data_IF_566800400118
#
_entry.id   IF_566800400118
#
_cell.length_a   1.000
_cell.length_b   1.000
_cell.length_c   1.000
_cell.angle_alpha   90.00
_cell.angle_beta   90.00
_cell.angle_gamma   90.00
#
_symmetry.space_group_name_H-M   'P 1'
#
loop_
_entity.id
_entity.type
_entity.pdbx_description
1 polymer ?
#
# COMPACT_ATOMS: atom_id res chain seq x y z
N UNK A 1 9.67 -8.88 7.55
CA UNK A 1 8.12 -9.24 8.45
C UNK A 1 8.73 -8.29 10.09
N UNK A 2 8.78 -6.89 10.28
CA UNK A 2 8.97 -6.77 11.55
C UNK A 2 8.42 -4.73 10.97
N UNK A 3 7.32 -4.94 10.95
CA UNK A 3 6.47 -3.24 10.93
C UNK A 3 5.84 -3.29 12.22
N UNK A 4 6.24 -2.43 13.40
CA UNK A 4 5.56 -1.99 14.23
C UNK A 4 4.69 -1.37 14.39
N UNK A 5 3.78 -0.94 13.58
CA UNK A 5 2.86 -0.43 13.37
C UNK A 5 1.28 -1.11 13.23
N UNK A 6 0.58 -0.73 14.90
CA UNK A 6 -0.32 -1.62 15.40
C UNK A 6 -1.20 -1.54 13.55
N UNK A 7 -2.02 -2.43 13.61
CA UNK A 7 -3.13 -2.66 12.53
C UNK A 7 -3.95 -1.64 12.63
N UNK A 8 -4.52 -1.00 11.92
CA UNK A 8 -5.67 -0.48 11.45
C UNK A 8 -7.25 -1.05 12.46
N UNK A 9 -8.28 -0.64 13.05
CA UNK A 9 -9.41 -1.05 13.51
C UNK A 9 -10.03 -2.04 12.48
N UNK A 10 -10.38 -2.76 12.51
CA UNK A 10 -11.27 -3.80 11.18
C UNK A 10 -12.46 -2.73 10.38
N UNK A 11 -13.16 -2.03 11.50
CA UNK A 11 -14.05 -1.26 10.54
C UNK A 11 -13.62 -0.08 9.94
N UNK A 12 -12.22 0.54 10.19
CA UNK A 12 -11.45 1.12 9.13
C UNK A 12 -11.71 0.78 7.87
N UNK A 13 -10.91 -0.66 7.96
CA UNK A 13 -10.41 -1.90 6.53
C UNK A 13 -12.06 -1.66 5.85
N UNK A 14 -12.96 -2.32 6.80
CA UNK A 14 -14.16 -2.73 6.23
C UNK A 14 -14.81 -1.86 5.33
N UNK A 15 -14.92 -0.18 5.89
CA UNK A 15 -15.42 0.80 5.67
C UNK A 15 -14.33 1.13 4.26
N UNK A 16 -13.31 1.23 4.58
CA UNK A 16 -12.30 1.49 2.59
C UNK A 16 -12.69 0.39 2.05
N UNK A 17 -12.68 -1.06 1.95
CA UNK A 17 -12.78 -1.56 0.83
C UNK A 17 -14.19 -1.80 0.54
N UNK A 18 -15.61 -1.51 1.37
CA UNK A 18 -16.51 -1.21 0.99
C UNK A 18 -16.81 0.01 0.35
N UNK A 19 -16.15 0.98 0.03
CA UNK A 19 -16.12 2.28 -0.12
C UNK A 19 -15.50 2.16 -1.60
N UNK A 20 -14.56 1.19 -1.45
CA UNK A 20 -13.50 1.30 -3.09
C UNK A 20 -14.44 0.53 -4.05
N UNK A 21 -14.89 -0.87 -3.48
CA UNK A 21 -15.66 -1.59 -4.25
C UNK A 21 -17.63 -1.34 -4.58
N UNK A 22 -17.72 -0.41 -3.73
CA UNK A 22 -19.33 -0.16 -3.79
C UNK A 22 -20.09 -0.53 -3.33
N UNK A 23 -19.36 -1.65 -2.23
CA UNK A 23 -20.59 -2.35 -0.90
C UNK A 23 -21.08 -1.88 -0.35
N UNK A 24 -22.71 -2.18 0.11
CA UNK A 24 -22.84 -2.08 1.35
C UNK A 24 -22.22 -2.44 2.67
N UNK A 25 -22.37 -3.73 2.36
CA UNK A 25 -20.99 -4.66 3.59
C UNK A 25 -20.24 -5.35 2.80
N UNK A 26 -19.10 -6.08 3.79
CA UNK A 26 -17.71 -6.65 3.35
C UNK A 26 -18.61 -8.21 2.33
N UNK A 27 -19.62 -8.67 3.16
CA UNK A 27 -20.06 -9.83 3.11
C UNK A 27 -21.21 -10.33 1.44
N UNK A 28 -21.53 -8.51 1.16
CA UNK A 28 -21.78 -8.69 -0.32
C UNK A 28 -20.50 -8.79 -0.98
N UNK A 29 -19.76 -8.87 -0.96
CA UNK A 29 -18.36 -8.93 -1.83
C UNK A 29 -17.96 -10.06 -1.72
N UNK A 30 -17.71 -11.09 -0.46
CA UNK A 30 -16.49 -12.07 0.41
C UNK A 30 -17.37 -12.89 0.86
N UNK A 31 -17.30 -14.44 0.74
CA UNK A 31 -17.73 -15.67 1.47
C UNK A 31 -16.85 -15.58 2.97
N UNK A 32 -15.50 -15.09 2.79
CA UNK A 32 -15.12 -14.88 4.36
C UNK A 32 -14.10 -13.70 4.42
N UNK A 33 -14.07 -12.86 5.20
CA UNK A 33 -12.36 -12.29 5.34
C UNK A 33 -11.88 -12.27 6.99
N UNK A 34 -10.42 -12.26 6.68
CA UNK A 34 -10.31 -12.70 7.95
C UNK A 34 -9.97 -10.91 8.76
N UNK A 35 -10.59 -10.80 9.91
CA UNK A 35 -10.55 -9.61 10.45
C UNK A 35 -8.76 -9.74 10.95
N UNK A 36 -8.13 -10.47 11.69
CA UNK A 36 -6.87 -10.18 11.52
C UNK A 36 -5.92 -10.23 10.29
N UNK A 37 -5.39 -8.98 10.60
CA UNK A 37 -3.90 -8.85 9.08
C UNK A 37 -3.19 -10.20 9.21
N UNK A 38 -3.05 -10.58 7.94
CA UNK A 38 -2.00 -11.29 7.41
C UNK A 38 -0.13 -10.55 7.58
N UNK A 39 -0.58 -9.51 7.45
CA UNK A 39 0.57 -8.27 7.41
C UNK A 39 -0.08 -7.11 7.36
N UNK A 40 1.04 -6.36 8.09
CA UNK A 40 1.05 -4.89 8.11
C UNK A 40 2.43 -4.20 7.80
N UNK A 41 2.49 -3.62 6.61
CA UNK A 41 3.41 -2.82 5.91
C UNK A 41 3.38 -1.30 6.30
N UNK A 42 4.38 -0.08 5.79
CA UNK A 42 4.81 0.69 5.33
C UNK A 42 3.15 1.22 5.62
N UNK A 43 2.45 1.06 4.26
CA UNK A 43 1.30 2.16 3.82
C UNK A 43 0.11 1.30 4.02
N UNK A 44 -0.28 0.14 4.22
CA UNK A 44 -1.22 -0.88 3.94
C UNK A 44 -1.29 -2.27 4.92
N UNK A 45 -1.93 -2.67 5.04
CA UNK A 45 -2.71 -3.88 6.07
C UNK A 45 -2.93 -5.36 4.80
N UNK A 46 -2.73 -5.95 4.91
CA UNK A 46 -2.99 -7.19 4.23
C UNK A 46 -3.91 -8.18 5.05
N UNK A 47 -5.52 -8.89 4.56
CA UNK A 47 -6.14 -9.54 4.81
C UNK A 47 -6.67 -10.53 3.99
N UNK A 48 -6.62 -11.83 4.64
CA UNK A 48 -7.09 -13.12 4.27
C UNK A 48 -8.20 -12.84 3.37
N UNK A 49 -8.86 -13.05 1.98
CA UNK A 49 -10.42 -13.25 1.77
C UNK A 49 -10.76 -14.26 0.79
N UNK A 50 -11.89 -14.84 1.11
CA UNK A 50 -12.67 -15.38 -0.06
C UNK A 50 -13.61 -14.66 -0.77
N UNK A 51 -13.65 -14.43 -2.30
CA UNK A 51 -14.85 -13.90 -3.24
C UNK A 51 -15.69 -14.52 -3.29
N UNK A 52 -16.54 -14.09 -3.13
CA UNK A 52 -18.09 -14.39 -3.32
C UNK A 52 -18.63 -14.56 -4.57
N UNK A 53 -18.72 -15.94 -5.33
CA UNK A 53 -19.14 -16.42 -5.94
C UNK A 53 -18.27 -16.62 -7.53
N UNK A 54 -17.20 -16.50 -6.64
CA UNK A 54 -15.97 -16.89 -8.04
C UNK A 54 -15.35 -18.17 -8.24
N UNK A 55 -15.36 -18.50 -9.97
CA UNK A 55 -14.99 -20.02 -9.65
C UNK A 55 -13.38 -20.07 -9.92
N UNK A 56 -13.14 -20.89 -8.56
CA UNK A 56 -12.33 -21.54 -8.02
C UNK A 56 -12.30 -21.54 -6.70
N UNK A 57 -11.33 -21.85 -5.99
CA UNK A 57 -11.28 -21.49 -3.98
C UNK A 57 -11.36 -20.01 -3.63
N UNK A 58 -11.43 -19.11 -4.69
CA UNK A 58 -11.72 -17.97 -4.60
C UNK A 58 -11.06 -16.94 -3.67
N UNK A 59 -9.66 -17.60 -2.92
CA UNK A 59 -9.39 -17.19 -2.16
C UNK A 59 -8.23 -16.06 -2.99
N UNK A 60 -7.91 -14.29 -1.94
CA UNK A 60 -7.60 -13.58 -2.48
C UNK A 60 -7.12 -12.62 -1.21
N UNK A 61 -5.98 -12.02 -1.40
CA UNK A 61 -5.24 -11.35 -0.44
C UNK A 61 -5.39 -9.61 -1.21
N UNK A 62 -6.30 -9.12 0.04
CA UNK A 62 -7.04 -8.09 0.26
C UNK A 62 -6.24 -7.18 0.72
N UNK A 63 -5.07 -5.84 0.55
CA UNK A 63 -4.45 -5.03 0.26
C UNK A 63 -5.38 -3.74 0.90
N UNK A 64 -5.45 -3.26 1.63
CA UNK A 64 -6.01 -1.94 2.49
C UNK A 64 -5.00 -1.08 2.27
N UNK A 65 -5.14 0.44 1.89
CA UNK A 65 -4.09 1.35 2.55
C UNK A 65 -4.81 1.83 3.70
N UNK A 66 -4.09 2.43 4.79
CA UNK A 66 -4.23 2.98 6.17
C UNK A 66 -4.72 3.94 5.87
N UNK A 67 -5.96 4.75 6.15
CA UNK A 67 -6.10 5.86 6.00
C UNK A 67 -5.36 6.68 7.27
N UNK A 68 -5.54 8.39 6.29
CA UNK A 68 -4.78 8.98 7.09
C UNK A 68 -2.75 8.65 6.77
N UNK A 69 -2.48 8.73 5.98
CA UNK A 69 -0.73 7.98 5.88
C UNK A 69 -0.71 9.21 4.87
N UNK A 70 -1.44 9.85 4.39
CA UNK A 70 -0.83 11.17 3.17
C UNK A 70 -0.30 12.04 3.82
N UNK A 71 -0.66 12.65 5.09
CA UNK A 71 -0.14 13.47 5.70
C UNK A 71 1.43 12.78 6.27
N UNK A 72 1.58 11.62 7.02
CA UNK A 72 2.58 11.68 7.67
C UNK A 72 3.90 11.14 6.14
N UNK A 73 2.64 10.44 4.76
CA UNK A 73 3.52 10.56 3.42
C UNK A 73 4.17 11.70 2.95
N UNK A 74 3.50 12.75 2.95
CA UNK A 74 4.02 13.91 2.75
C UNK A 74 4.97 14.49 3.43
N UNK A 75 4.84 14.09 4.58
CA UNK A 75 6.41 14.31 5.50
C UNK A 75 8.03 14.05 5.36
N UNK A 76 7.47 12.16 4.34
CA UNK A 76 8.72 10.92 4.43
C UNK A 76 8.90 11.76 2.92
N UNK A 77 8.48 11.79 2.33
CA UNK A 77 8.63 12.73 1.07
C UNK A 77 9.47 13.69 1.14
N UNK A 78 8.96 14.96 2.05
CA UNK A 78 10.03 15.88 2.38
C UNK A 78 11.15 15.68 2.81
N UNK A 79 11.11 14.84 3.84
CA UNK A 79 12.48 14.07 4.58
C UNK A 79 13.62 13.85 3.85
N UNK A 80 13.13 13.24 2.74
CA UNK A 80 13.60 12.36 1.27
C UNK A 80 14.33 13.01 0.65
N UNK A 81 13.36 14.03 -0.18
CA UNK A 81 14.02 15.24 -0.75
C UNK A 81 15.24 15.17 0.12
N UNK A 82 15.12 16.12 1.33
CA UNK A 82 16.05 16.89 1.88
C UNK A 82 17.15 16.11 2.01
N UNK A 83 17.49 14.90 2.40
CA UNK A 83 17.91 14.05 2.53
C UNK A 83 18.80 13.89 0.69
N UNK A 84 18.41 13.85 0.00
CA UNK A 84 18.53 13.52 -1.34
C UNK A 84 19.75 14.75 -1.97
N UNK A 85 19.31 16.41 -1.53
CA UNK A 85 19.56 17.14 -1.50
C UNK A 85 20.85 17.40 -1.03
N UNK A 86 20.55 16.99 0.72
CA UNK A 86 21.90 17.08 1.32
C UNK A 86 23.14 15.82 0.98
N UNK A 87 22.55 14.82 0.35
CA UNK A 87 23.77 13.72 -0.62
C UNK A 87 24.21 14.68 -2.07
N UNK A 88 23.61 15.27 -2.41
CA UNK A 88 23.87 15.73 -4.03
C UNK A 88 24.91 17.01 -3.29
N UNK A 89 24.67 17.69 -2.12
CA UNK A 89 25.44 18.67 -1.59
C UNK A 89 27.18 18.46 -1.22
N UNK A 90 27.07 17.26 -0.81
CA UNK A 90 27.78 16.47 0.01
C UNK A 90 28.98 15.73 -0.94
N UNK A 91 28.46 15.26 -1.66
CA UNK A 91 29.04 14.13 -3.17
C UNK A 91 29.05 14.64 -4.70
N UNK A 92 30.21 15.83 -4.76
CA UNK A 92 29.64 16.37 -5.82
C UNK A 92 29.68 15.30 -7.15
N UNK A 93 30.66 14.52 -7.40
CA UNK A 93 30.92 13.98 -8.43
C UNK A 93 30.40 12.93 -9.09
N UNK A 94 29.50 12.43 -8.50
CA UNK A 94 28.61 11.41 -9.09
C UNK A 94 27.01 11.41 -9.66
N UNK A 95 26.66 11.15 -10.85
CA UNK A 95 24.91 11.17 -11.74
C UNK A 95 24.31 11.67 -10.44
N UNK A 96 24.11 13.04 -10.52
CA UNK A 96 22.75 13.48 -9.54
C UNK A 96 21.24 13.34 -9.69
N UNK A 97 21.19 13.60 -11.09
CA UNK A 97 19.93 13.20 -11.44
C UNK A 97 19.36 12.27 -11.13
N UNK A 98 19.70 10.65 -11.63
CA UNK A 98 19.58 9.55 -11.65
C UNK A 98 19.18 9.25 -10.52
N UNK A 99 19.65 9.49 -9.43
CA UNK A 99 19.47 8.87 -8.19
C UNK A 99 18.58 9.42 -7.34
N UNK A 100 18.25 10.68 -7.56
CA UNK A 100 17.15 11.58 -7.11
C UNK A 100 15.98 11.08 -7.21
N UNK A 101 16.02 11.11 -9.13
CA UNK A 101 14.66 10.18 -9.65
C UNK A 101 14.28 9.52 -9.65
N UNK A 102 14.86 8.43 -9.10
CA UNK A 102 15.37 6.67 -8.80
C UNK A 102 14.47 6.74 -7.46
N UNK A 103 14.96 7.34 -6.29
CA UNK A 103 14.29 7.08 -5.34
C UNK A 103 12.61 7.90 -5.03
N UNK A 104 13.07 9.45 -6.19
CA UNK A 104 11.55 9.88 -6.16
C UNK A 104 10.18 8.98 -6.56
N UNK A 105 10.84 8.21 -7.72
CA UNK A 105 10.40 6.99 -8.41
C UNK A 105 9.96 6.13 -7.80
N UNK A 106 10.73 5.33 -6.79
CA UNK A 106 10.30 4.46 -6.12
C UNK A 106 9.66 4.38 -4.79
N UNK A 107 9.28 5.91 -3.94
CA UNK A 107 8.05 5.84 -3.35
C UNK A 107 6.93 6.45 -3.97
N UNK A 108 7.08 7.18 -4.97
CA UNK A 108 5.66 7.08 -5.94
C UNK A 108 5.07 6.22 -6.56
N UNK A 109 6.04 4.87 -6.57
CA UNK A 109 5.79 3.20 -6.92
C UNK A 109 4.68 2.70 -5.20
N UNK A 110 5.48 2.63 -4.30
CA UNK A 110 5.03 2.49 -2.95
C UNK A 110 3.86 3.03 -2.84
N UNK A 111 2.79 4.10 -3.12
CA UNK A 111 1.91 4.92 -3.28
C UNK A 111 0.83 4.02 -4.10
N UNK A 112 1.10 3.27 -5.18
CA UNK A 112 0.13 3.26 -6.30
C UNK A 112 -0.25 1.85 -5.56
N UNK A 113 -1.03 1.40 -4.82
CA UNK A 113 -1.29 -0.12 -4.71
C UNK A 113 -2.11 -0.16 -6.25
N UNK A 114 -3.08 0.19 -7.06
CA UNK A 114 -3.48 0.18 -8.18
C UNK A 114 -2.17 -0.03 -9.43
N UNK A 115 -1.16 0.61 -9.35
CA UNK A 115 -0.16 0.15 -10.57
C UNK A 115 0.22 -1.06 -9.85
N UNK A 116 0.48 -1.42 -8.51
CA UNK A 116 1.00 -2.53 -8.35
C UNK A 116 0.08 -3.37 -8.39
N UNK A 117 -1.17 -3.48 -8.35
CA UNK A 117 -2.58 -4.27 -8.83
C UNK A 117 -2.17 -4.68 -10.00
N UNK A 118 -2.17 -4.04 -11.29
CA UNK A 118 -2.09 -3.77 -12.18
C UNK A 118 -0.63 -4.28 -13.12
N UNK A 119 0.26 -3.98 -12.46
CA UNK A 119 1.87 -5.03 -12.40
C UNK A 119 1.75 -5.87 -12.36
N UNK A 120 1.04 -6.87 -11.12
CA UNK A 120 0.53 -8.28 -10.58
C UNK A 120 -0.21 -9.11 -11.85
N UNK A 121 -1.09 -8.32 -12.25
CA UNK A 121 -1.87 -8.98 -13.19
C UNK A 121 -1.24 -8.96 -14.76
N UNK A 122 -0.51 -8.60 -14.76
CA UNK A 122 0.29 -8.31 -16.54
C UNK A 122 1.42 -9.40 -16.23
N UNK A 123 1.86 -9.85 -15.06
CA UNK A 123 2.51 -11.39 -14.48
C UNK A 123 2.03 -12.47 -14.73
N UNK A 124 0.68 -12.25 -14.80
CA UNK A 124 0.55 -13.92 -14.71
C UNK A 124 -0.21 -14.26 -16.21
#
# INVERSE_FOLDING_TARGET
MQDAVPPRPIEEVHDTVCAALGLAAIEDGFEEFDDEPVGSASIAQVHRAVQLGGSGSGEVAVKVRKRGIEPLFRQDMFALRALAAAVAWAFPDHDRRELAAYLCEAVTRELDLQQEGEAMERVR
#
